data_IF_738994475494
#
_entry.id   IF_738994475494
#
_cell.length_a   1.000
_cell.length_b   1.000
_cell.length_c   1.000
_cell.angle_alpha   90.00
_cell.angle_beta   90.00
_cell.angle_gamma   90.00
#
_symmetry.space_group_name_H-M   'P 1'
#
loop_
_entity.id
_entity.type
_entity.pdbx_description
1 polymer ?
#
# COMPACT_ATOMS: atom_id res chain seq x y z
N UNK A 1 -10.41 -42.36 -27.29
CA UNK A 1 -9.36 -41.93 -26.47
C UNK A 1 -8.53 -40.35 -26.77
N UNK A 2 -9.30 -40.04 -27.49
CA UNK A 2 -8.89 -38.39 -28.10
C UNK A 2 -9.89 -36.97 -27.59
N UNK A 3 -10.49 -37.21 -26.16
CA UNK A 3 -11.15 -36.50 -25.99
C UNK A 3 -11.05 -35.97 -24.02
N UNK A 4 -9.67 -36.97 -23.69
CA UNK A 4 -8.96 -36.50 -22.31
C UNK A 4 -8.02 -35.53 -22.23
N UNK A 5 -7.10 -35.30 -23.51
CA UNK A 5 -5.99 -34.26 -23.73
C UNK A 5 -6.51 -32.85 -23.19
N UNK A 6 -7.82 -32.71 -23.78
CA UNK A 6 -7.84 -30.87 -23.78
C UNK A 6 -8.45 -30.31 -22.42
N UNK A 7 -8.42 -30.60 -21.47
CA UNK A 7 -8.85 -30.66 -20.20
C UNK A 7 -7.57 -29.99 -19.08
N UNK A 8 -6.55 -30.35 -19.54
CA UNK A 8 -5.56 -30.32 -18.90
C UNK A 8 -4.20 -28.73 -18.86
N UNK A 9 -5.22 -28.20 -20.00
CA UNK A 9 -4.46 -26.69 -20.58
C UNK A 9 -5.30 -25.85 -20.10
N UNK A 10 -6.39 -26.14 -19.32
CA UNK A 10 -6.90 -24.89 -18.72
C UNK A 10 -6.83 -24.10 -17.25
N UNK A 11 -5.79 -24.63 -16.64
CA UNK A 11 -5.00 -24.40 -15.63
C UNK A 11 -3.79 -23.65 -15.88
N UNK A 12 -4.05 -22.67 -16.99
CA UNK A 12 -3.25 -21.42 -17.11
C UNK A 12 -3.43 -20.32 -15.55
N UNK A 13 -2.70 -20.92 -14.36
CA UNK A 13 -2.61 -20.18 -13.04
C UNK A 13 -2.49 -18.96 -14.07
N UNK A 14 -3.58 -18.27 -13.69
CA UNK A 14 -3.30 -16.61 -13.71
C UNK A 14 -2.14 -16.19 -13.06
N UNK A 15 -0.90 -16.32 -12.94
CA UNK A 15 -0.17 -15.81 -12.28
C UNK A 15 -0.40 -14.64 -12.18
N UNK A 16 -1.21 -13.30 -11.07
CA UNK A 16 -1.17 -12.47 -10.72
C UNK A 16 0.44 -11.53 -11.08
N UNK A 17 0.14 -11.18 -11.65
CA UNK A 17 1.49 -10.08 -12.00
C UNK A 17 2.23 -9.17 -10.47
N UNK A 18 2.63 -10.01 -9.80
CA UNK A 18 3.18 -9.16 -9.05
C UNK A 18 3.85 -8.25 -8.84
N UNK A 19 3.42 -6.65 -9.82
CA UNK A 19 4.26 -5.64 -10.61
C UNK A 19 5.58 -5.28 -9.08
N UNK A 20 6.00 -5.76 -7.88
CA UNK A 20 6.91 -5.31 -7.22
C UNK A 20 6.83 -5.44 -5.68
N UNK A 21 7.61 -5.56 -5.03
CA UNK A 21 7.51 -4.95 -3.45
C UNK A 21 8.61 -4.31 -2.66
N UNK A 22 8.22 -3.55 -1.46
CA UNK A 22 9.12 -2.74 -1.26
C UNK A 22 8.50 -1.82 -0.04
N UNK A 23 9.07 -0.48 0.36
CA UNK A 23 8.37 0.20 1.77
C UNK A 23 7.81 1.31 1.26
N UNK A 24 6.81 1.58 1.94
CA UNK A 24 5.82 2.50 2.11
C UNK A 24 6.71 4.06 3.09
N UNK A 25 6.72 5.04 2.89
CA UNK A 25 7.26 5.92 3.13
C UNK A 25 6.72 7.55 3.64
N UNK A 26 6.92 8.29 4.68
CA UNK A 26 5.53 9.03 5.07
C UNK A 26 6.79 9.86 5.23
N UNK A 27 6.06 11.09 4.16
CA UNK A 27 6.64 12.20 3.74
C UNK A 27 5.52 13.61 3.57
N UNK A 28 6.06 14.09 5.14
CA UNK A 28 4.98 15.61 5.53
C UNK A 28 4.97 16.79 4.17
N UNK A 29 4.08 17.39 3.92
CA UNK A 29 3.59 18.12 3.24
C UNK A 29 3.61 19.97 4.27
N UNK A 30 4.83 20.27 3.22
CA UNK A 30 5.43 21.35 4.05
C UNK A 30 6.69 21.77 4.48
N UNK A 31 7.14 20.76 4.94
CA UNK A 31 8.38 20.45 6.01
C UNK A 31 9.31 19.82 4.85
N UNK A 32 8.78 19.33 3.66
CA UNK A 32 9.58 18.78 2.90
C UNK A 32 10.47 17.81 3.03
N UNK A 33 10.45 16.66 4.60
CA UNK A 33 11.05 15.92 4.83
C UNK A 33 10.26 14.57 5.13
N UNK A 34 11.07 13.41 5.34
CA UNK A 34 10.56 12.05 5.49
C UNK A 34 10.57 12.00 6.84
N UNK A 35 9.00 11.91 7.66
CA UNK A 35 8.61 11.52 8.89
C UNK A 35 8.73 10.42 9.71
N UNK A 36 8.48 9.31 8.48
CA UNK A 36 8.91 8.02 9.19
C UNK A 36 8.50 7.16 8.10
N UNK A 37 8.43 5.96 8.45
CA UNK A 37 7.76 4.55 7.44
C UNK A 37 6.67 3.79 7.99
N UNK A 38 5.68 3.41 7.17
CA UNK A 38 4.35 2.74 7.21
C UNK A 38 4.62 1.32 7.65
N UNK A 39 3.88 1.12 9.43
CA UNK A 39 4.14 -0.10 9.93
C UNK A 39 2.96 -0.90 10.12
N UNK A 40 2.85 -2.08 10.22
CA UNK A 40 1.20 -2.60 10.80
C UNK A 40 1.78 -2.92 12.14
N UNK A 41 0.54 -2.60 13.07
CA UNK A 41 0.30 -3.30 14.38
C UNK A 41 -0.42 -3.47 14.78
N UNK A 42 -0.82 -4.86 15.18
CA UNK A 42 -2.13 -5.14 15.12
C UNK A 42 -3.31 -4.67 14.26
N UNK A 43 -2.97 -5.21 13.00
CA UNK A 43 -3.79 -4.63 11.86
C UNK A 43 -4.22 -3.40 11.63
N UNK A 44 -3.42 -2.33 12.52
CA UNK A 44 -3.52 -1.01 12.11
C UNK A 44 -2.37 -0.37 11.62
N UNK A 45 -2.43 0.18 10.46
CA UNK A 45 -1.23 1.50 9.83
C UNK A 45 -0.94 2.39 10.74
N UNK A 46 0.02 2.59 11.13
CA UNK A 46 0.60 3.48 11.77
C UNK A 46 2.02 4.35 11.25
N UNK A 47 2.48 5.05 11.91
CA UNK A 47 3.93 6.89 11.54
C UNK A 47 4.35 5.57 12.37
N UNK A 48 5.75 4.60 12.37
CA UNK A 48 7.00 4.19 13.23
C UNK A 48 8.55 5.00 12.25
N UNK A 49 9.06 4.15 12.89
CA UNK A 49 10.56 4.55 12.78
C UNK A 49 10.85 3.55 11.25
N UNK A 50 10.45 1.92 11.95
CA UNK A 50 10.52 0.79 10.84
C UNK A 50 9.51 0.94 10.31
N UNK A 51 9.11 0.49 9.13
CA UNK A 51 8.15 -0.11 8.38
C UNK A 51 8.00 -1.26 7.95
N UNK A 52 7.35 -1.67 7.35
CA UNK A 52 6.57 -3.12 7.20
C UNK A 52 6.86 -3.00 5.54
N UNK A 53 6.79 -4.21 4.76
CA UNK A 53 7.39 -4.60 3.39
C UNK A 53 5.58 -4.77 3.06
N UNK A 54 5.28 -4.26 1.42
CA UNK A 54 4.33 -4.42 0.71
C UNK A 54 4.69 -5.23 -0.49
N UNK A 55 4.07 -5.85 -1.02
CA UNK A 55 3.60 -6.22 -2.34
C UNK A 55 2.13 -4.99 -3.16
N UNK A 56 2.07 -4.88 -4.16
CA UNK A 56 1.59 -3.64 -4.68
C UNK A 56 1.27 -4.76 -6.57
N UNK A 57 0.02 -4.47 -6.73
CA UNK A 57 -0.47 -5.07 -7.96
C UNK A 57 -0.69 -3.86 -8.98
N UNK A 58 -1.35 -4.33 -10.17
CA UNK A 58 -1.80 -3.37 -11.74
C UNK A 58 -3.50 -2.96 -11.05
N UNK A 59 -3.55 -3.93 -10.37
CA UNK A 59 -5.12 -4.01 -10.61
C UNK A 59 -5.88 -3.51 -9.29
N UNK A 60 -4.67 -2.47 -8.57
CA UNK A 60 -4.83 -1.60 -7.70
C UNK A 60 -5.19 -2.12 -6.03
N UNK A 61 -4.46 -3.05 -5.91
CA UNK A 61 -4.36 -3.73 -4.52
C UNK A 61 -2.87 -3.57 -3.79
N UNK A 62 -2.52 -3.84 -2.61
CA UNK A 62 -1.45 -3.28 -2.10
C UNK A 62 -1.74 -4.37 -0.84
N UNK A 63 -0.98 -5.49 -0.53
CA UNK A 63 -0.69 -6.82 0.85
C UNK A 63 0.62 -6.91 1.26
N UNK A 64 0.26 -6.56 2.53
CA UNK A 64 1.65 -6.85 3.45
C UNK A 64 2.35 -8.17 3.21
N UNK A 65 3.64 -7.84 2.85
CA UNK A 65 4.67 -9.05 2.79
C UNK A 65 4.63 -10.01 4.05
N UNK A 66 4.51 -11.29 3.88
CA UNK A 66 4.73 -12.17 5.18
C UNK A 66 3.24 -12.74 5.39
N UNK A 67 1.80 -11.72 5.14
CA UNK A 67 0.88 -12.32 5.69
C UNK A 67 -0.02 -12.23 4.50
N UNK A 68 0.14 -11.64 3.39
CA UNK A 68 -0.74 -11.49 2.46
C UNK A 68 -2.12 -10.58 3.20
N UNK A 69 -2.31 -10.29 3.83
CA UNK A 69 -3.24 -9.42 4.19
C UNK A 69 -3.53 -7.52 3.46
N UNK A 70 -4.83 -7.78 2.64
CA UNK A 70 -4.57 -6.58 2.48
C UNK A 70 -4.88 -5.09 3.00
N UNK A 71 -4.42 -3.95 2.39
CA UNK A 71 -4.18 -2.77 2.84
C UNK A 71 -5.63 -1.77 2.42
N UNK A 72 -6.06 -1.70 3.45
CA UNK A 72 -7.77 -1.60 3.43
C UNK A 72 -8.00 -0.07 3.76
N UNK A 73 -9.03 0.52 3.73
CA UNK A 73 -9.57 1.66 4.48
C UNK A 73 -10.69 1.73 5.64
N UNK A 74 -10.74 1.38 6.81
CA UNK A 74 -11.57 0.97 7.84
C UNK A 74 -13.04 2.01 7.60
N UNK A 75 -14.65 2.11 8.22
CA UNK A 75 -15.25 2.34 8.08
C UNK A 75 -14.87 3.93 8.68
N UNK A 76 -13.84 4.25 9.65
CA UNK A 76 -13.39 4.89 10.30
C UNK A 76 -12.52 6.22 9.56
N UNK A 77 -11.97 5.33 8.34
CA UNK A 77 -11.36 6.98 7.44
C UNK A 77 -9.65 6.04 7.83
N UNK A 78 -9.08 5.40 8.24
CA UNK A 78 -8.31 4.87 8.51
C UNK A 78 -7.39 3.46 7.99
N UNK A 79 -6.53 3.48 7.51
CA UNK A 79 -5.48 2.86 6.83
C UNK A 79 -5.02 1.54 8.16
N UNK A 80 -5.46 0.19 7.56
CA UNK A 80 -6.22 -1.13 7.98
C UNK A 80 -5.34 -1.57 6.98
N UNK A 81 -5.04 -3.08 7.76
CA UNK A 81 -4.69 -4.53 7.25
C UNK A 81 -5.97 -5.67 7.33
N UNK A 82 -6.48 -6.59 6.53
CA UNK A 82 -7.23 -6.94 6.85
C UNK A 82 -7.38 -8.34 5.72
N UNK A 83 -8.14 -9.34 6.00
CA UNK A 83 -8.19 -10.74 5.44
C UNK A 83 -8.96 -10.18 4.13
N UNK A 84 -9.67 -9.34 3.91
CA UNK A 84 -10.76 -9.06 3.18
C UNK A 84 -10.31 -7.94 1.83
N UNK A 85 -10.40 -8.87 0.51
CA UNK A 85 -9.58 -8.29 -0.67
C UNK A 85 -9.96 -6.91 -0.84
N UNK A 86 -9.49 -5.89 -1.36
CA UNK A 86 -9.73 -4.11 -1.01
C UNK A 86 -9.31 -3.36 -2.22
N UNK A 87 -9.22 -3.64 -3.51
CA UNK A 87 -9.68 -2.70 -4.17
C UNK A 87 -9.13 -0.57 -3.88
N UNK A 88 -8.61 -0.25 -4.88
CA UNK A 88 -8.60 0.91 -5.11
C UNK A 88 -7.09 1.72 -4.49
N UNK A 89 -6.02 0.90 -4.10
CA UNK A 89 -4.90 1.41 -3.94
C UNK A 89 -3.69 1.10 -4.88
N UNK A 90 -3.37 2.30 -5.41
CA UNK A 90 -2.58 2.40 -6.65
C UNK A 90 -0.91 2.97 -6.35
N UNK A 91 -0.05 2.26 -6.35
CA UNK A 91 1.45 2.97 -6.80
C UNK A 91 1.62 3.46 -8.19
N UNK A 92 1.11 5.32 -8.05
CA UNK A 92 1.70 6.08 -9.42
C UNK A 92 2.70 6.35 -10.00
N UNK A 93 2.31 6.13 -11.34
CA UNK A 93 3.73 6.08 -11.87
C UNK A 93 4.04 7.46 -11.92
N UNK A 94 3.57 8.68 -11.53
CA UNK A 94 4.03 9.94 -10.62
C UNK A 94 4.79 10.07 -9.62
N UNK A 95 5.96 10.75 -10.17
CA UNK A 95 7.34 11.07 -9.14
C UNK A 95 7.37 12.44 -8.17
N UNK A 96 7.31 11.91 -6.99
CA UNK A 96 7.60 12.59 -5.80
C UNK A 96 8.91 12.58 -5.61
N UNK A 97 9.42 13.26 -4.40
CA UNK A 97 10.50 13.29 -3.50
C UNK A 97 11.46 12.37 -3.69
N UNK A 98 12.63 12.49 -4.41
CA UNK A 98 13.83 11.37 -4.39
C UNK A 98 13.30 10.46 -5.23
N UNK A 99 12.61 10.71 -6.14
CA UNK A 99 12.39 9.75 -7.39
C UNK A 99 10.69 8.68 -7.10
N UNK A 100 10.65 8.43 -6.00
CA UNK A 100 9.24 7.95 -5.26
C UNK A 100 8.08 7.97 -5.79
N UNK A 101 6.91 7.08 -5.81
CA UNK A 101 6.39 6.97 -6.63
C UNK A 101 4.79 6.69 -5.81
N UNK A 102 4.20 7.65 -5.45
CA UNK A 102 2.84 8.02 -4.75
C UNK A 102 1.99 6.97 -4.63
N UNK A 103 1.71 6.79 -3.34
CA UNK A 103 0.39 5.94 -2.66
C UNK A 103 -0.80 6.72 -3.03
N UNK A 104 -1.54 6.07 -3.97
CA UNK A 104 -2.97 6.64 -3.69
C UNK A 104 -4.55 5.62 -3.44
N UNK A 105 -5.63 6.27 -3.05
CA UNK A 105 -6.57 5.62 -2.93
C UNK A 105 -7.80 6.53 -3.27
N UNK A 106 -8.28 5.93 -4.63
CA UNK A 106 -9.46 6.18 -5.45
C UNK A 106 -8.77 7.25 -6.05
N UNK A 107 -7.45 7.28 -6.17
CA UNK A 107 -6.73 8.94 -7.19
C UNK A 107 -6.64 10.01 -5.69
N UNK A 108 -6.87 9.70 -4.66
CA UNK A 108 -6.32 10.37 -3.63
C UNK A 108 -5.48 10.41 -3.01
N UNK A 109 -4.22 11.24 -3.16
CA UNK A 109 -2.94 10.90 -2.61
C UNK A 109 -2.64 11.71 -1.37
N UNK A 110 -3.91 12.53 -0.87
CA UNK A 110 -3.27 13.25 0.44
C UNK A 110 -3.69 12.68 1.61
N UNK A 111 -2.90 11.92 3.01
CA UNK A 111 -3.43 11.27 3.97
C UNK A 111 -3.22 12.16 4.90
N UNK A 112 -3.96 11.88 6.37
CA UNK A 112 -3.07 12.44 7.19
C UNK A 112 -2.91 11.45 8.80
N UNK A 113 -1.91 12.07 9.52
CA UNK A 113 -1.03 10.70 10.32
C UNK A 113 -1.45 12.01 11.85
N UNK A 114 -2.29 11.38 12.48
CA UNK A 114 -2.98 11.66 13.45
C UNK A 114 -1.69 11.89 14.80
N UNK A 115 -1.94 12.52 15.86
CA UNK A 115 -1.22 12.50 16.98
C UNK A 115 -0.75 10.78 17.68
N UNK A 116 -1.92 10.15 17.44
CA UNK A 116 -1.16 8.93 17.96
C UNK A 116 -1.04 7.71 16.75
N UNK A 117 -0.02 8.49 15.83
CA UNK A 117 0.49 7.97 14.98
C UNK A 117 -0.17 6.60 14.01
N UNK A 118 -2.02 6.88 14.28
CA UNK A 118 -2.53 6.58 12.94
C UNK A 118 -2.94 7.12 11.96
N UNK A 119 -2.63 6.65 10.19
CA UNK A 119 -2.68 7.53 9.29
C UNK A 119 -4.24 7.11 8.83
N UNK A 120 -4.82 8.07 7.92
CA UNK A 120 -6.04 7.68 7.25
C UNK A 120 -6.09 8.86 6.09
N UNK A 121 -7.48 8.55 5.24
CA UNK A 121 -7.35 9.50 4.05
C UNK A 121 -8.22 10.75 4.47
N UNK A 122 -9.38 10.54 5.29
CA UNK A 122 -10.31 11.36 5.84
C UNK A 122 -11.00 11.08 7.01
N UNK A 123 -9.90 11.38 7.78
CA UNK A 123 -10.11 11.22 9.14
C UNK A 123 -9.98 12.81 10.22
N UNK A 124 -10.49 12.44 10.78
CA UNK A 124 -11.10 13.91 11.73
C UNK A 124 -10.30 13.58 13.09
N UNK A 125 -8.84 14.26 12.83
CA UNK A 125 -7.94 14.11 14.40
C UNK A 125 -7.10 15.53 14.51
N UNK A 126 -7.64 15.92 15.67
CA UNK A 126 -7.04 17.27 15.98
C UNK A 126 -5.67 17.55 15.88
N UNK A 127 -4.99 17.80 15.12
CA UNK A 127 -3.23 18.28 15.10
C UNK A 127 -2.70 17.73 14.22
N UNK A 128 -3.66 16.93 13.39
CA UNK A 128 -3.66 15.42 12.44
C UNK A 128 -2.72 16.40 11.36
N UNK A 129 -1.25 16.02 11.15
CA UNK A 129 -0.38 16.26 9.94
C UNK A 129 -0.80 15.80 8.68
N UNK A 130 -1.08 16.71 7.30
CA UNK A 130 -1.18 15.86 6.04
C UNK A 130 0.12 15.62 5.70
N UNK A 131 0.04 14.52 5.06
CA UNK A 131 1.41 13.73 4.25
C UNK A 131 0.78 12.99 2.64
N UNK A 132 1.96 12.99 2.01
CA UNK A 132 2.05 11.77 1.41
C UNK A 132 2.46 10.41 1.25
N UNK A 133 2.00 9.27 0.94
CA UNK A 133 2.71 8.19 1.34
C UNK A 133 3.61 7.62 -0.03
N UNK A 134 4.85 7.98 0.16
CA UNK A 134 5.60 7.53 -1.17
C UNK A 134 6.12 5.71 -1.39
N UNK A 135 6.02 5.68 -1.83
CA UNK A 135 6.57 4.19 -2.34
C UNK A 135 7.80 4.12 -2.68
N UNK A 136 9.08 3.01 -2.47
CA UNK A 136 10.27 2.83 -2.75
C UNK A 136 10.50 1.21 -2.99
N UNK A 137 10.20 0.96 -4.22
CA UNK A 137 10.90 -0.32 -4.73
C UNK A 137 12.38 -0.57 -3.86
N UNK A 138 12.25 -2.24 -3.60
CA UNK A 138 13.58 -2.85 -3.35
C UNK A 138 14.19 -3.68 -4.82
N UNK A 139 14.82 -3.00 -5.31
CA UNK A 139 15.23 -2.83 -6.97
C UNK A 139 16.23 -4.14 -6.96
N UNK A 140 16.03 -4.98 -6.10
CA UNK A 140 17.39 -6.00 -6.26
C UNK A 140 16.55 -7.32 -7.12
N UNK A 141 15.57 -7.39 -7.92
CA UNK A 141 15.35 -8.46 -8.68
C UNK A 141 14.54 -8.14 -9.93
N UNK A 142 14.72 -6.96 -10.51
CA UNK A 142 14.01 -6.70 -11.95
C UNK A 142 15.34 -6.98 -12.77
#
# INVERSE_FOLDING_TARGET
MLRLILLVLLSIVYAREDTGFGQFQIFGIGDNSMISQLRVLKGACIAAKKGAVFNYFTEGVVTLFGTGDYLAIDEHGYLVTGENYHPGFLVSDERGPGDRRFLTYHKEKMFKVCPNQRIGLDVNCENGKKVFILYSDFNEYR
#
